data_IF_606960505275
#
_entry.id   IF_606960505275
#
_cell.length_a   1.000
_cell.length_b   1.000
_cell.length_c   1.000
_cell.angle_alpha   90.00
_cell.angle_beta   90.00
_cell.angle_gamma   90.00
#
_symmetry.space_group_name_H-M   'P 1'
#
loop_
_entity.id
_entity.type
_entity.pdbx_description
1 polymer ?
#
# COMPACT_ATOMS: atom_id res chain seq x y z
N UNK A 1 17.30 6.24 -9.69
CA UNK A 1 16.92 6.77 -10.99
C UNK A 1 15.67 5.11 -11.41
N UNK A 2 14.33 5.92 -11.42
CA UNK A 2 13.35 4.73 -11.57
C UNK A 2 13.36 4.94 -13.28
N UNK A 3 12.74 3.41 -13.85
CA UNK A 3 13.00 2.90 -15.10
C UNK A 3 11.00 2.81 -15.09
N UNK A 4 9.85 3.35 -15.58
CA UNK A 4 8.67 2.82 -15.32
C UNK A 4 8.14 2.95 -16.73
N UNK A 5 7.15 1.33 -16.59
CA UNK A 5 6.99 0.96 -18.17
C UNK A 5 4.63 0.80 -17.64
N UNK A 6 4.26 1.93 -18.21
CA UNK A 6 2.74 1.54 -18.09
C UNK A 6 1.51 1.26 -18.93
N UNK A 7 1.06 0.51 -18.36
CA UNK A 7 -0.20 -0.68 -19.16
C UNK A 7 -1.86 0.23 -18.87
N UNK A 8 -2.71 -0.01 -19.73
CA UNK A 8 -3.96 0.48 -19.01
C UNK A 8 -4.40 -1.29 -19.18
N UNK A 9 -5.22 -1.43 -18.04
CA UNK A 9 -5.70 -2.47 -17.82
C UNK A 9 -7.28 -2.89 -16.73
N UNK A 10 -8.10 -3.78 -16.96
CA UNK A 10 -8.84 -4.22 -16.61
C UNK A 10 -8.35 -5.29 -15.81
N UNK A 11 -8.54 -5.85 -14.66
CA UNK A 11 -7.97 -7.21 -13.61
C UNK A 11 -7.89 -8.63 -14.25
N UNK A 12 -7.05 -8.99 -14.81
CA UNK A 12 -6.46 -10.51 -15.28
C UNK A 12 -6.44 -10.29 -16.94
N UNK A 13 -6.52 -9.46 -17.53
CA UNK A 13 -5.62 -9.32 -18.94
C UNK A 13 -4.51 -8.92 -19.09
N UNK A 14 -3.60 -9.62 -19.83
CA UNK A 14 -2.30 -8.42 -20.45
C UNK A 14 -3.14 -6.57 -21.17
N UNK A 15 -2.37 -5.88 -20.33
CA UNK A 15 -2.63 -4.61 -20.18
C UNK A 15 -2.11 -3.59 -21.57
N UNK A 16 -2.63 -3.29 -21.99
CA UNK A 16 -2.50 -2.30 -23.74
C UNK A 16 -1.70 -1.26 -22.67
N UNK A 17 0.10 -1.31 -23.55
CA UNK A 17 1.17 0.06 -23.61
C UNK A 17 0.01 0.73 -23.42
N UNK A 18 0.81 2.10 -22.85
CA UNK A 18 0.31 3.72 -22.56
C UNK A 18 1.51 4.09 -23.26
N UNK A 19 2.60 4.12 -22.23
CA UNK A 19 4.05 4.51 -22.35
C UNK A 19 5.24 4.04 -21.50
N UNK A 20 6.52 4.65 -22.06
CA UNK A 20 7.42 4.38 -21.00
C UNK A 20 8.23 5.82 -20.47
N UNK A 21 9.06 5.88 -19.23
CA UNK A 21 9.01 6.58 -19.07
C UNK A 21 11.12 6.52 -18.35
N UNK A 22 12.10 6.55 -19.25
CA UNK A 22 13.34 6.66 -18.90
C UNK A 22 14.25 7.34 -18.79
N UNK A 23 14.82 6.99 -17.35
CA UNK A 23 15.83 8.03 -16.82
C UNK A 23 16.99 6.82 -16.15
N UNK A 24 17.68 6.55 -16.96
CA UNK A 24 18.94 5.03 -17.19
C UNK A 24 19.31 4.74 -15.53
N UNK A 25 19.37 3.69 -15.21
CA UNK A 25 20.65 2.52 -14.96
C UNK A 25 20.30 1.22 -14.89
N UNK A 26 19.58 0.50 -15.99
CA UNK A 26 18.01 -0.33 -15.59
C UNK A 26 18.72 -1.97 -15.05
N UNK A 27 19.34 -1.97 -13.68
CA UNK A 27 18.76 -3.48 -13.35
C UNK A 27 17.64 -3.55 -12.39
N UNK A 28 16.91 -2.57 -12.12
CA UNK A 28 15.51 -2.25 -11.52
C UNK A 28 14.35 -1.38 -11.94
N UNK A 29 12.95 -1.55 -12.44
CA UNK A 29 12.17 -0.95 -12.98
C UNK A 29 11.03 -1.25 -12.51
N UNK A 30 9.98 -0.31 -12.32
CA UNK A 30 8.47 -0.84 -12.41
C UNK A 30 7.62 -0.96 -13.22
N UNK A 31 6.44 -1.88 -13.26
CA UNK A 31 5.37 -1.51 -13.98
C UNK A 31 4.30 -1.09 -13.50
N UNK A 32 3.36 0.19 -14.44
CA UNK A 32 2.56 0.36 -13.46
C UNK A 32 0.78 0.26 -14.07
N UNK A 33 -0.19 -0.17 -14.27
CA UNK A 33 -1.47 -0.95 -14.63
C UNK A 33 -2.13 0.33 -14.08
N UNK A 34 -3.02 0.91 -15.32
CA UNK A 34 -4.03 2.18 -14.74
C UNK A 34 -5.24 1.24 -14.97
N UNK A 35 -6.68 1.43 -14.62
CA UNK A 35 -7.86 1.66 -14.94
C UNK A 35 -8.00 2.15 -16.37
N UNK A 36 -9.39 1.84 -16.58
CA UNK A 36 -10.18 2.22 -17.65
C UNK A 36 -10.34 4.22 -17.34
N UNK A 37 -10.24 4.65 -15.72
CA UNK A 37 -10.21 6.22 -16.02
C UNK A 37 -9.35 6.81 -15.29
N UNK A 38 -7.93 6.01 -15.76
CA UNK A 38 -6.32 6.28 -15.47
C UNK A 38 -6.05 6.76 -13.87
N UNK A 39 -6.78 5.64 -13.20
CA UNK A 39 -6.29 5.04 -11.82
C UNK A 39 -5.73 3.91 -11.34
N UNK A 40 -4.14 4.26 -10.84
CA UNK A 40 -3.46 3.73 -10.70
C UNK A 40 -3.51 2.49 -10.04
N UNK A 41 -3.82 1.29 -10.42
CA UNK A 41 -4.79 -0.22 -9.33
C UNK A 41 -3.79 -1.26 -9.43
N UNK A 42 -2.43 -1.40 -9.52
CA UNK A 42 -1.34 -1.68 -10.08
C UNK A 42 0.20 -1.52 -9.76
N UNK A 43 1.15 -2.08 -9.15
CA UNK A 43 2.18 -1.88 -9.48
C UNK A 43 3.38 -2.76 -9.23
N UNK A 44 4.16 -3.28 -9.72
CA UNK A 44 5.13 -4.61 -10.01
C UNK A 44 6.78 -4.03 -10.18
N UNK A 45 7.39 -3.94 -8.99
CA UNK A 45 8.57 -3.84 -8.96
C UNK A 45 9.64 -5.06 -9.94
N UNK A 46 10.16 -4.31 -10.42
CA UNK A 46 10.89 -5.85 -10.85
C UNK A 46 12.93 -5.94 -10.96
N UNK A 47 12.95 -6.73 -10.82
CA UNK A 47 14.82 -6.71 -10.40
C UNK A 47 15.23 -7.41 -11.26
N UNK A 48 16.89 -7.27 -12.09
CA UNK A 48 17.10 -8.71 -13.01
C UNK A 48 16.20 -9.11 -13.54
N UNK A 49 14.96 -9.18 -13.78
CA UNK A 49 14.20 -9.62 -15.11
C UNK A 49 13.10 -10.23 -14.27
N UNK A 50 12.95 -10.28 -12.47
CA UNK A 50 12.46 -11.26 -11.48
C UNK A 50 11.37 -9.65 -10.94
N UNK A 51 9.65 -10.38 -10.79
CA UNK A 51 9.20 -9.78 -9.98
C UNK A 51 9.52 -9.65 -8.74
N UNK A 52 9.96 -8.68 -7.19
CA UNK A 52 10.16 -8.37 -6.51
C UNK A 52 8.96 -8.17 -5.36
N UNK A 53 8.51 -7.71 -5.64
CA UNK A 53 6.87 -6.68 -5.25
C UNK A 53 5.95 -6.38 -6.49
N UNK A 54 4.65 -7.08 -5.58
CA UNK A 54 3.27 -6.20 -6.47
C UNK A 54 2.73 -5.34 -5.51
N UNK A 55 2.74 -4.30 -6.05
CA UNK A 55 1.57 -3.57 -4.67
C UNK A 55 0.30 -3.13 -5.94
N UNK A 56 -0.90 -3.63 -4.94
CA UNK A 56 -2.38 -2.81 -5.47
C UNK A 56 -3.07 -2.05 -4.98
N UNK A 57 -3.02 -0.31 -5.59
CA UNK A 57 -2.98 0.42 -5.15
C UNK A 57 -4.91 1.15 -4.75
N UNK A 58 -5.90 0.95 -5.79
CA UNK A 58 -6.79 1.18 -6.34
C UNK A 58 -7.28 0.02 -6.46
N UNK A 59 -7.88 -1.11 -6.01
CA UNK A 59 -8.25 -2.08 -6.91
C UNK A 59 -9.51 -2.31 -5.86
N UNK A 60 -11.03 -1.64 -6.73
CA UNK A 60 -12.06 -1.93 -6.50
C UNK A 60 -12.63 -3.47 -6.32
N UNK A 61 -11.63 -4.48 -6.22
CA UNK A 61 -11.99 -5.76 -5.92
C UNK A 61 -11.82 -5.97 -4.40
N UNK A 62 -12.40 -7.18 -4.07
CA UNK A 62 -12.16 -7.42 -2.42
C UNK A 62 -11.20 -8.19 -2.56
N UNK A 63 -10.11 -8.21 -1.02
CA UNK A 63 -8.95 -9.02 -0.70
C UNK A 63 -8.94 -9.84 -1.04
N UNK A 64 -9.82 -10.48 -0.74
CA UNK A 64 -9.74 -12.34 -0.76
C UNK A 64 -9.69 -12.88 -2.70
N UNK A 65 -10.45 -11.84 -3.31
CA UNK A 65 -10.36 -12.28 -4.80
C UNK A 65 -8.94 -11.36 -5.33
N UNK A 66 -8.52 -10.53 -4.55
CA UNK A 66 -7.26 -10.12 -4.87
C UNK A 66 -6.13 -10.94 -4.69
N UNK A 67 -6.04 -11.25 -3.40
CA UNK A 67 -5.26 -12.66 -2.84
C UNK A 67 -4.95 -13.79 -4.00
N UNK A 68 -6.24 -14.39 -4.12
CA UNK A 68 -6.19 -15.38 -5.07
C UNK A 68 -6.04 -15.29 -6.59
N UNK A 69 -6.14 -13.72 -7.27
CA UNK A 69 -5.32 -13.36 -8.28
C UNK A 69 -3.68 -13.60 -8.25
N UNK A 70 -2.99 -13.10 -7.31
CA UNK A 70 -1.92 -12.52 -6.64
C UNK A 70 -1.23 -13.89 -6.42
N UNK A 71 -1.74 -14.73 -6.14
CA UNK A 71 -0.97 -16.33 -5.72
C UNK A 71 -0.77 -17.16 -6.93
N UNK A 72 -2.03 -16.70 -7.69
CA UNK A 72 -2.52 -17.40 -9.49
C UNK A 72 -1.23 -16.91 -10.16
N UNK A 73 -1.34 -15.49 -10.05
CA UNK A 73 0.09 -15.00 -11.28
C UNK A 73 1.48 -14.87 -10.80
N UNK A 74 1.47 -14.90 -9.55
CA UNK A 74 3.04 -14.37 -9.10
C UNK A 74 3.65 -15.52 -7.75
N UNK A 75 2.70 -16.29 -7.61
CA UNK A 75 2.78 -17.39 -6.48
C UNK A 75 3.47 -16.68 -5.49
N UNK A 76 4.38 -16.84 -4.62
CA UNK A 76 5.01 -16.57 -3.39
C UNK A 76 5.41 -15.00 -3.45
N UNK A 77 5.91 -14.50 -4.15
CA UNK A 77 6.11 -12.92 -4.58
C UNK A 77 5.45 -12.47 -3.67
N UNK A 78 6.30 -10.99 -3.05
CA UNK A 78 5.86 -9.98 -1.77
C UNK A 78 4.51 -9.38 -2.22
N UNK A 79 3.80 -9.03 -1.81
CA UNK A 79 2.65 -8.51 -2.01
C UNK A 79 2.15 -7.24 -0.89
N UNK A 80 1.95 -6.10 -1.75
CA UNK A 80 1.28 -4.87 -0.22
C UNK A 80 -0.20 -4.82 -1.08
N UNK A 81 -1.31 -5.22 -0.32
CA UNK A 81 -2.42 -4.91 -0.90
C UNK A 81 -3.31 -4.02 -0.26
N UNK A 82 -3.51 -2.47 -0.77
CA UNK A 82 -3.90 -1.35 -0.03
C UNK A 82 -5.06 -1.27 -0.27
N UNK A 83 -5.79 -2.24 0.44
CA UNK A 83 -7.22 -2.63 0.62
C UNK A 83 -8.54 -1.19 0.92
N UNK A 84 -9.69 -1.54 0.37
CA UNK A 84 -10.95 -0.77 0.22
C UNK A 84 -11.13 -0.04 1.54
N UNK A 85 -11.87 1.16 1.07
CA UNK A 85 -12.17 1.91 2.02
C UNK A 85 -12.92 2.18 2.93
N UNK A 86 -13.17 1.94 4.36
CA UNK A 86 -14.14 1.69 5.12
C UNK A 86 -14.45 3.09 6.30
N UNK A 87 -15.44 3.67 6.00
CA UNK A 87 -16.22 5.11 6.84
C UNK A 87 -15.77 5.02 7.95
N UNK A 88 -15.55 5.93 8.65
CA UNK A 88 -15.54 5.73 10.25
C UNK A 88 -16.13 7.01 10.57
N UNK A 89 -16.70 7.04 12.07
CA UNK A 89 -17.11 9.02 12.71
C UNK A 89 -16.21 9.45 11.85
N UNK A 90 -14.86 9.61 11.74
CA UNK A 90 -13.82 11.06 11.93
C UNK A 90 -13.35 11.17 10.59
N UNK A 91 -13.86 10.52 9.38
CA UNK A 91 -13.52 10.09 8.02
C UNK A 91 -13.44 8.60 7.49
N UNK A 92 -12.56 8.29 7.40
CA UNK A 92 -12.85 6.09 6.86
C UNK A 92 -11.04 5.84 6.97
N UNK A 93 -10.96 4.78 7.02
CA UNK A 93 -9.74 3.84 7.36
C UNK A 93 -9.85 2.99 5.71
N UNK A 94 -8.32 2.76 5.56
CA UNK A 94 -8.12 1.79 4.60
C UNK A 94 -7.06 0.72 5.24
N UNK A 95 -7.41 -0.29 4.62
CA UNK A 95 -6.53 -1.85 5.61
C UNK A 95 -5.43 -2.50 4.55
N UNK A 96 -4.04 -1.70 4.83
CA UNK A 96 -2.87 -2.86 4.13
C UNK A 96 -2.80 -4.33 4.60
N UNK A 97 -2.56 -4.71 3.78
CA UNK A 97 -1.52 -6.30 4.00
C UNK A 97 -0.62 -6.05 3.36
N UNK A 98 0.54 -6.91 3.77
CA UNK A 98 1.75 -6.70 3.38
C UNK A 98 2.37 -8.52 3.35
N UNK A 99 2.53 -9.23 2.18
CA UNK A 99 2.56 -10.68 2.33
C UNK A 99 4.02 -10.88 2.03
N UNK A 100 4.92 -11.63 2.42
CA UNK A 100 6.69 -11.71 2.24
C UNK A 100 6.34 -13.00 2.14
N UNK A 101 7.17 -13.08 0.93
CA UNK A 101 7.67 -14.60 0.55
C UNK A 101 6.13 -15.72 0.79
N UNK A 102 5.29 -15.32 0.36
CA UNK A 102 3.80 -15.99 0.70
C UNK A 102 3.40 -16.12 2.14
N UNK A 103 4.11 -15.61 3.07
CA UNK A 103 3.46 -15.71 3.96
C UNK A 103 3.03 -13.50 4.49
N UNK A 104 1.82 -13.64 5.45
CA UNK A 104 1.34 -12.67 5.86
C UNK A 104 2.37 -12.08 7.20
N UNK A 105 3.28 -11.14 6.77
CA UNK A 105 4.01 -10.80 7.54
C UNK A 105 3.34 -9.52 8.19
N UNK A 106 2.30 -8.86 7.81
CA UNK A 106 2.04 -7.27 8.41
C UNK A 106 0.53 -7.09 7.83
N UNK A 107 -0.07 -6.41 8.75
CA UNK A 107 -1.55 -5.52 7.79
C UNK A 107 -1.39 -4.26 9.20
N UNK A 108 -1.78 -3.71 8.41
CA UNK A 108 -1.65 -1.97 8.79
C UNK A 108 -3.43 -1.53 8.51
N UNK A 109 -4.14 -0.71 9.33
CA UNK A 109 -5.26 0.17 9.11
C UNK A 109 -4.63 1.70 9.34
N UNK A 110 -4.42 2.30 8.12
CA UNK A 110 -4.68 4.19 8.14
C UNK A 110 -6.00 4.82 8.29
N UNK A 111 -6.01 5.25 8.93
CA UNK A 111 -6.82 6.32 9.37
C UNK A 111 -7.01 7.39 8.53
N UNK A 112 -7.65 8.10 7.86
CA UNK A 112 -7.95 9.61 7.61
C UNK A 112 -9.23 10.65 8.24
N UNK A 113 -8.95 11.95 7.99
CA UNK A 113 -9.77 12.53 8.32
C UNK A 113 -10.78 12.78 7.09
N UNK A 114 -11.82 13.62 7.56
CA UNK A 114 -13.19 13.81 6.17
C UNK A 114 -12.65 14.82 5.57
N UNK A 115 -11.48 15.29 5.03
CA UNK A 115 -10.34 16.14 4.50
C UNK A 115 -9.30 14.85 3.60
N UNK A 116 -9.38 13.93 4.13
CA UNK A 116 -8.31 12.85 3.66
C UNK A 116 -7.17 12.86 4.04
N UNK A 117 -6.18 13.53 4.84
CA UNK A 117 -5.15 14.02 5.32
C UNK A 117 -5.20 12.52 6.84
N UNK A 118 -4.11 11.85 6.58
CA UNK A 118 -3.67 10.52 7.82
C UNK A 118 -3.43 11.11 9.14
N UNK A 119 -4.48 10.49 9.72
CA UNK A 119 -4.63 11.11 11.11
C UNK A 119 -3.25 9.87 11.66
N UNK A 120 -3.91 8.71 11.79
CA UNK A 120 -3.09 7.73 12.10
C UNK A 120 -2.89 6.33 11.59
N UNK A 121 -1.52 5.87 11.87
CA UNK A 121 -1.87 3.91 11.56
C UNK A 121 -1.64 3.16 12.20
N UNK A 122 -2.30 2.37 12.59
CA UNK A 122 -2.04 1.04 13.51
C UNK A 122 -2.06 0.27 12.80
N UNK A 123 -0.86 -0.84 13.36
CA UNK A 123 -0.32 -2.12 13.17
C UNK A 123 -0.64 -3.25 14.09
N UNK A 124 -1.23 -4.15 13.13
CA UNK A 124 -2.11 -5.25 13.20
C UNK A 124 -1.76 -6.64 13.27
N UNK A 125 -1.45 -7.16 14.43
CA UNK A 125 -1.20 -8.78 14.42
C UNK A 125 -2.07 -9.75 13.84
N UNK A 126 -1.26 -10.49 12.82
CA UNK A 126 -2.13 -11.01 12.25
C UNK A 126 -2.74 -12.28 12.45
N UNK A 127 -2.06 -13.22 13.74
CA UNK A 127 -1.69 -14.04 13.80
C UNK A 127 -3.04 -14.26 15.53
N UNK A 128 -2.94 -12.65 15.57
CA UNK A 128 -3.93 -12.70 16.89
C UNK A 128 -4.27 -12.21 17.09
N UNK A 129 -6.25 -12.93 15.94
CA UNK A 129 -7.48 -12.22 15.79
C UNK A 129 -7.31 -10.41 15.32
N UNK A 130 -6.33 -9.95 14.66
CA UNK A 130 -5.55 -8.50 14.63
C UNK A 130 -5.78 -7.65 15.20
N UNK A 131 -5.29 -8.21 16.54
CA UNK A 131 -5.15 -7.13 17.87
C UNK A 131 -3.92 -6.20 17.74
N UNK A 132 -4.59 -4.69 17.84
CA UNK A 132 -3.52 -3.62 17.54
C UNK A 132 -2.25 -3.75 18.47
N UNK A 133 -1.08 -3.54 17.71
CA UNK A 133 0.38 -3.99 18.72
C UNK A 133 0.70 -2.52 18.47
N UNK A 134 1.27 -1.34 17.75
CA UNK A 134 1.37 0.23 17.67
C UNK A 134 0.82 0.98 17.10
N UNK A 135 0.30 1.96 17.36
CA UNK A 135 -0.15 3.37 17.00
C UNK A 135 0.84 4.48 16.68
N UNK A 136 0.96 5.38 15.26
CA UNK A 136 1.57 6.16 14.96
C UNK A 136 0.65 7.17 14.41
N UNK A 137 1.15 7.66 15.27
CA UNK A 137 -0.12 9.30 14.96
C UNK A 137 0.58 10.74 14.28
N UNK A 138 -0.55 11.55 13.28
CA UNK A 138 0.47 11.90 12.73
C UNK A 138 -0.09 13.56 12.84
N UNK A 139 0.95 14.43 12.96
CA UNK A 139 0.91 16.01 13.60
C UNK A 139 0.95 17.09 12.50
N UNK A 140 -0.16 18.07 11.87
CA UNK A 140 -0.20 18.92 10.80
C UNK A 140 0.26 20.14 11.50
N UNK A 141 -0.07 21.38 10.82
CA UNK A 141 0.22 22.64 11.31
C UNK A 141 -0.90 23.15 10.38
N UNK A 142 -1.26 24.50 10.96
CA UNK A 142 -2.39 24.67 10.46
C UNK A 142 -2.59 24.98 8.45
N UNK A 143 -1.25 24.93 8.40
CA UNK A 143 -0.64 25.25 6.63
C UNK A 143 -0.52 24.18 6.08
N UNK A 144 -1.30 22.59 7.01
CA UNK A 144 -1.34 21.07 6.52
C UNK A 144 0.17 20.61 6.16
N UNK A 145 1.45 21.14 6.79
CA UNK A 145 2.71 20.48 6.96
C UNK A 145 2.52 19.85 7.87
N UNK A 146 3.30 18.29 7.76
CA UNK A 146 3.73 17.08 8.80
C UNK A 146 4.76 18.15 9.45
N UNK A 147 4.20 18.36 11.00
CA UNK A 147 5.21 18.71 11.81
C UNK A 147 5.69 17.64 13.07
N UNK A 148 4.51 16.63 12.97
CA UNK A 148 5.55 15.40 13.91
C UNK A 148 4.88 13.79 13.25
N UNK A 149 6.01 13.03 14.18
CA UNK A 149 5.37 11.43 14.48
C UNK A 149 5.92 10.94 15.68
N UNK A 150 4.45 10.41 15.94
CA UNK A 150 4.36 9.57 17.22
C UNK A 150 4.07 8.43 17.68
N UNK A 151 4.93 7.37 17.89
CA UNK A 151 4.85 6.20 17.83
C UNK A 151 4.43 6.00 19.33
N UNK A 152 3.15 5.37 19.73
CA UNK A 152 3.02 4.43 20.85
C UNK A 152 2.64 2.93 20.86
N UNK A 153 3.02 2.57 21.82
CA UNK A 153 2.22 1.03 22.33
C UNK A 153 0.76 1.15 22.78
N UNK A 154 0.36 -0.11 22.82
CA UNK A 154 -1.06 -0.19 23.41
C UNK A 154 -1.73 0.54 24.23
N UNK A 155 -0.92 0.22 25.52
CA UNK A 155 -0.82 0.88 26.79
C UNK A 155 -0.88 2.36 26.61
N UNK A 156 -0.27 2.99 25.74
CA UNK A 156 -0.16 4.55 25.75
C UNK A 156 1.65 4.83 26.09
N UNK A 157 2.17 3.95 26.11
CA UNK A 157 3.65 4.06 26.20
C UNK A 157 4.39 4.39 24.95
N UNK A 158 4.93 5.64 24.71
CA UNK A 158 5.55 5.93 23.88
C UNK A 158 7.00 5.30 23.83
N UNK A 159 7.07 5.49 22.40
CA UNK A 159 8.34 4.44 21.44
C UNK A 159 9.07 5.27 21.31
N UNK A 160 8.49 6.15 20.49
CA UNK A 160 9.41 7.14 19.93
C UNK A 160 8.48 8.55 19.05
N UNK A 161 9.43 9.73 19.12
CA UNK A 161 8.51 11.08 18.64
C UNK A 161 10.19 11.37 17.81
N UNK A 162 9.33 12.12 16.75
CA UNK A 162 10.27 12.81 15.67
C UNK A 162 9.42 13.95 15.37
N UNK A 163 10.21 14.88 15.05
CA UNK A 163 9.76 16.71 14.85
C UNK A 163 10.17 16.96 13.05
N UNK A 164 9.94 17.92 12.74
CA UNK A 164 9.93 17.83 11.62
C UNK A 164 10.85 19.58 11.28
#
# INVERSE_FOLDING_TARGET
>A
MVHIIRFKNNLGEFGEFINEECITNDEEYSKEFYSAKDELIKTELIKKGAVLVVRYENCGTNFAELLAVHLKEYGNVTADFLAVQETTNEGYKKRGHLFENGKLLFVRETYYDSLGDIVKEVSLYSKNNYEPTMVEYYEYDDQKELIGITQKTMDGRVISHIDF
#
